data_IF_316775529255
#
_entry.id   IF_316775529255
#
_cell.length_a   1.000
_cell.length_b   1.000
_cell.length_c   1.000
_cell.angle_alpha   90.00
_cell.angle_beta   90.00
_cell.angle_gamma   90.00
#
_symmetry.space_group_name_H-M   'P 1'
#
loop_
_entity.id
_entity.type
_entity.pdbx_description
1 polymer ?
#
# COMPACT_ATOMS: atom_id res chain seq x y z
N UNK A 1 20.45 -13.65 0.19
CA UNK A 1 19.54 -12.86 1.21
C UNK A 1 19.85 -11.21 1.25
N UNK A 2 18.98 -10.65 0.37
CA UNK A 2 19.52 -8.97 0.20
C UNK A 2 19.35 -8.26 1.42
N UNK A 3 20.39 -7.53 2.08
CA UNK A 3 20.96 -7.17 3.78
C UNK A 3 20.46 -5.38 2.72
N UNK A 4 20.93 -5.35 1.72
CA UNK A 4 21.33 -4.13 1.34
C UNK A 4 20.09 -3.23 1.27
N UNK A 5 19.17 -3.99 0.65
CA UNK A 5 18.19 -2.48 0.36
C UNK A 5 17.29 -2.14 1.42
N UNK A 6 17.58 -2.17 2.76
CA UNK A 6 16.98 -2.67 3.97
C UNK A 6 16.95 -0.67 4.35
N UNK A 7 18.56 -0.38 4.11
CA UNK A 7 18.90 1.20 4.70
C UNK A 7 18.42 1.96 4.39
N UNK A 8 17.60 2.70 2.89
CA UNK A 8 17.20 3.11 2.32
C UNK A 8 15.53 3.36 2.88
N UNK A 9 15.34 1.98 2.92
CA UNK A 9 13.37 2.33 3.05
C UNK A 9 13.82 3.05 5.17
N UNK A 10 14.55 2.18 5.67
CA UNK A 10 14.33 2.67 7.13
C UNK A 10 14.53 4.51 7.03
N UNK A 11 15.11 5.09 6.33
CA UNK A 11 15.32 6.43 6.34
C UNK A 11 13.84 7.64 5.93
N UNK A 12 13.39 6.81 4.96
CA UNK A 12 11.99 7.22 4.50
C UNK A 12 11.13 7.36 5.35
N UNK A 13 11.06 5.77 6.02
CA UNK A 13 10.41 5.62 7.28
C UNK A 13 10.25 6.41 8.25
N UNK A 14 11.17 6.46 8.73
CA UNK A 14 11.49 7.46 9.87
C UNK A 14 11.20 9.20 9.56
N UNK A 15 11.40 9.38 8.42
CA UNK A 15 10.80 11.11 7.72
C UNK A 15 9.82 11.23 8.00
N UNK A 16 8.38 10.14 6.96
CA UNK A 16 7.44 9.84 6.89
C UNK A 16 6.97 9.89 8.66
N UNK A 17 7.48 9.20 9.66
CA UNK A 17 6.75 8.82 11.57
C UNK A 17 7.02 10.35 11.55
N UNK A 18 8.30 10.78 11.19
CA UNK A 18 8.65 11.92 12.25
C UNK A 18 7.34 13.45 11.68
N UNK A 19 7.54 13.48 10.34
CA UNK A 19 6.76 14.59 10.07
C UNK A 19 4.84 14.07 10.55
N UNK A 20 4.24 12.55 10.40
CA UNK A 20 3.05 12.46 11.14
C UNK A 20 2.80 12.44 12.61
N UNK A 21 3.80 12.51 13.53
CA UNK A 21 3.82 12.32 15.11
C UNK A 21 3.42 14.34 14.66
N UNK A 22 4.30 15.15 14.33
CA UNK A 22 4.32 16.42 14.42
C UNK A 22 2.97 17.11 13.75
N UNK A 23 2.46 16.31 13.07
CA UNK A 23 0.55 16.96 12.43
C UNK A 23 -0.36 15.94 13.71
N UNK A 24 0.10 14.92 14.65
CA UNK A 24 -0.32 14.50 14.72
C UNK A 24 -1.45 12.87 14.41
N UNK A 25 -0.74 12.94 13.18
CA UNK A 25 -1.53 11.66 12.25
C UNK A 25 -0.63 10.56 12.65
N UNK A 26 -1.83 8.86 13.15
CA UNK A 26 -1.27 7.87 13.58
C UNK A 26 -0.46 7.30 12.27
N UNK A 27 0.22 6.57 12.54
CA UNK A 27 1.13 5.78 11.67
C UNK A 27 1.05 4.32 11.94
N UNK A 28 0.91 3.19 11.25
CA UNK A 28 0.26 1.70 11.46
C UNK A 28 1.34 0.98 10.41
N UNK A 29 2.08 0.06 11.06
CA UNK A 29 2.70 -0.83 10.08
C UNK A 29 2.14 -1.84 9.90
N UNK A 30 2.22 -2.47 8.33
CA UNK A 30 1.16 -3.36 8.16
C UNK A 30 2.18 -4.32 7.44
N UNK A 31 2.15 -5.85 7.92
CA UNK A 31 3.12 -6.80 6.33
C UNK A 31 2.67 -6.24 4.97
N UNK A 32 3.77 -6.01 4.56
CA UNK A 32 3.99 -6.10 2.60
C UNK A 32 3.60 -7.37 2.12
N UNK A 33 4.11 -8.35 2.64
CA UNK A 33 4.07 -9.67 2.04
C UNK A 33 2.63 -9.88 0.82
N UNK A 34 3.43 -10.20 -0.32
CA UNK A 34 2.07 -10.94 -1.44
C UNK A 34 1.33 -9.40 -1.50
N UNK A 35 1.54 -8.25 -0.89
CA UNK A 35 0.95 -7.03 -1.44
C UNK A 35 0.59 -7.00 -3.03
N UNK A 36 1.37 -6.97 -3.32
CA UNK A 36 1.55 -6.40 -4.87
C UNK A 36 0.99 -7.93 -6.02
N UNK A 37 0.67 -8.94 -5.64
CA UNK A 37 -0.03 -10.29 -6.47
C UNK A 37 -0.85 -10.66 -5.84
N UNK A 38 -1.51 -10.22 -5.06
CA UNK A 38 -2.74 -11.20 -4.29
C UNK A 38 -4.06 -10.43 -5.17
N UNK A 39 -4.99 -10.80 -5.92
CA UNK A 39 -6.21 -10.38 -6.11
C UNK A 39 -6.68 -9.14 -5.03
N UNK A 40 -7.14 -7.66 -4.90
CA UNK A 40 -7.87 -7.07 -3.64
C UNK A 40 -8.95 -7.91 -3.69
N UNK A 41 -10.00 -8.07 -5.25
CA UNK A 41 -11.16 -8.83 -5.18
C UNK A 41 -11.40 -9.61 -4.73
N UNK A 42 -10.57 -10.93 -4.76
CA UNK A 42 -10.67 -12.10 -4.64
C UNK A 42 -9.80 -12.92 -3.67
N UNK A 43 -8.58 -12.49 -3.75
CA UNK A 43 -7.52 -12.91 -2.65
C UNK A 43 -6.15 -13.66 -3.28
N UNK A 44 -6.94 -14.67 -4.52
CA UNK A 44 -6.18 -15.47 -5.60
C UNK A 44 -4.74 -14.68 -5.88
N UNK A 45 -3.68 -15.49 -6.13
CA UNK A 45 -3.07 -15.06 -6.52
C UNK A 45 -3.07 -14.59 -8.62
N UNK A 46 -2.20 -13.41 -8.60
CA UNK A 46 -2.46 -12.77 -10.46
C UNK A 46 -1.31 -13.25 -11.12
N UNK A 47 -1.64 -13.09 -12.13
CA UNK A 47 -0.90 -13.52 -13.25
C UNK A 47 -0.30 -12.22 -13.53
N UNK A 48 1.08 -11.61 -14.01
CA UNK A 48 1.71 -10.50 -14.44
C UNK A 48 1.16 -10.87 -16.42
N UNK A 49 0.54 -10.12 -16.92
CA UNK A 49 0.45 -10.03 -18.46
C UNK A 49 1.04 -9.10 -19.14
N UNK A 50 1.57 -8.19 -18.49
CA UNK A 50 3.01 -7.02 -19.16
C UNK A 50 3.18 -6.44 -17.90
N UNK A 51 4.12 -5.30 -18.53
CA UNK A 51 5.25 -4.79 -17.80
C UNK A 51 4.19 -4.37 -16.56
N UNK A 52 4.80 -4.50 -15.40
CA UNK A 52 3.79 -3.99 -14.10
C UNK A 52 2.24 -4.31 -13.77
N UNK A 53 1.32 -4.98 -15.32
CA UNK A 53 0.20 -5.22 -15.19
C UNK A 53 -0.08 -6.39 -14.89
N UNK A 54 -1.20 -6.86 -14.30
CA UNK A 54 -1.58 -8.07 -13.28
C UNK A 54 -2.95 -8.39 -14.05
N UNK A 55 -3.32 -9.53 -13.81
CA UNK A 55 -5.00 -10.27 -14.44
C UNK A 55 -5.47 -11.09 -13.36
N UNK A 56 -6.20 -11.32 -12.96
CA UNK A 56 -7.06 -12.59 -11.86
C UNK A 56 -7.74 -13.33 -13.03
N UNK A 57 -7.72 -14.73 -12.81
CA UNK A 57 -8.79 -15.15 -12.80
C UNK A 57 -10.18 -14.59 -12.76
N UNK A 58 -10.33 -13.94 -11.41
CA UNK A 58 -11.55 -13.47 -11.71
C UNK A 58 -12.09 -12.14 -12.09
N UNK A 59 -11.04 -11.98 -13.39
CA UNK A 59 -11.46 -11.18 -14.45
C UNK A 59 -10.97 -9.19 -13.49
N UNK A 60 -10.57 -8.90 -12.91
CA UNK A 60 -10.07 -7.72 -12.00
C UNK A 60 -8.68 -7.86 -12.19
N UNK A 61 -8.46 -6.82 -13.09
CA UNK A 61 -6.76 -5.92 -13.89
C UNK A 61 -6.69 -4.55 -13.43
N UNK A 62 -5.13 -4.52 -12.98
CA UNK A 62 -4.60 -3.34 -12.08
C UNK A 62 -3.17 -3.26 -12.71
N UNK A 63 -2.36 -1.80 -12.67
CA UNK A 63 -0.80 -1.94 -11.99
C UNK A 63 -0.75 -2.73 -10.82
N UNK A 64 0.55 -3.57 -10.78
CA UNK A 64 1.35 -3.90 -9.20
C UNK A 64 1.17 -2.79 -7.87
N UNK A 65 1.50 -1.55 -8.15
CA UNK A 65 1.66 -0.84 -7.39
C UNK A 65 0.11 -0.15 -6.78
N UNK A 66 -1.21 -0.33 -7.73
CA UNK A 66 -2.06 -0.01 -7.40
C UNK A 66 -3.00 -1.46 -6.57
N UNK A 67 -2.70 -2.57 -6.98
CA UNK A 67 -2.47 -3.85 -6.37
C UNK A 67 -2.13 -3.78 -4.67
N UNK A 68 -0.99 -3.07 -4.90
CA UNK A 68 0.10 -3.40 -3.52
C UNK A 68 -0.55 -2.05 -2.64
N UNK A 69 -1.00 -1.19 -2.85
CA UNK A 69 -1.77 0.00 -2.34
C UNK A 69 -3.33 -0.05 -2.19
N UNK A 70 -4.31 -0.89 -2.48
CA UNK A 70 -4.87 -1.72 -1.79
C UNK A 70 -5.11 -2.51 -0.95
N UNK A 71 -4.17 -3.30 -1.27
CA UNK A 71 -4.05 -4.65 -0.51
C UNK A 71 -3.31 -4.17 1.02
N UNK A 72 -2.68 -3.24 0.93
CA UNK A 72 -1.85 -2.83 2.34
C UNK A 72 -2.62 -1.74 3.08
N UNK A 73 -3.48 -0.81 2.37
CA UNK A 73 -4.96 -0.24 2.80
C UNK A 73 -6.26 -0.90 4.07
N UNK A 74 -5.97 -2.12 2.83
CA UNK A 74 -7.16 -3.29 3.88
C UNK A 74 -6.17 -3.85 4.84
N UNK A 75 -5.08 -4.00 4.68
CA UNK A 75 -4.60 -4.51 6.26
C UNK A 75 -4.57 -3.51 7.40
N UNK A 76 -4.70 -2.03 6.76
CA UNK A 76 -4.04 -1.36 7.96
C UNK A 76 -5.50 -0.71 8.70
N UNK A 77 -7.10 -0.76 7.65
CA UNK A 77 -8.02 -0.32 8.15
C UNK A 77 -8.68 -1.52 9.43
N UNK A 78 -8.05 -1.26 10.24
CA UNK A 78 -8.76 -1.58 11.83
C UNK A 78 -9.83 -0.59 12.07
N UNK A 79 -11.26 -1.57 11.59
CA UNK A 79 -12.27 -0.73 11.41
C UNK A 79 -12.70 0.39 11.00
N UNK A 80 -14.14 1.01 10.69
CA UNK A 80 -14.32 2.09 9.58
C UNK A 80 -13.79 3.14 10.67
N UNK A 81 -12.20 3.68 10.23
CA UNK A 81 -12.19 4.68 10.86
C UNK A 81 -13.12 6.23 10.39
N UNK A 82 -14.01 6.45 11.38
CA UNK A 82 -14.50 8.14 10.96
C UNK A 82 -13.66 8.95 11.12
N UNK A 83 -12.84 9.02 10.80
CA UNK A 83 -11.70 10.06 10.36
C UNK A 83 -12.05 10.48 9.11
N UNK A 84 -12.29 11.78 8.78
CA UNK A 84 -12.70 12.38 7.55
C UNK A 84 -11.16 12.29 6.93
N UNK A 85 -11.63 11.83 5.34
CA UNK A 85 -10.74 11.67 4.58
C UNK A 85 -10.27 12.95 4.38
N UNK A 86 -9.24 13.89 3.81
CA UNK A 86 -8.22 14.28 3.44
C UNK A 86 -8.89 14.80 1.52
N UNK A 87 -9.93 15.38 1.79
CA UNK A 87 -10.31 15.32 -0.20
C UNK A 87 -9.78 16.94 -0.59
N UNK A 88 -9.51 17.85 0.23
CA UNK A 88 -8.79 18.90 -0.14
C UNK A 88 -7.56 18.95 -0.59
N UNK A 89 -6.71 18.43 -1.49
CA UNK A 89 -5.74 19.13 -2.32
C UNK A 89 -5.99 20.33 -2.93
N UNK A 90 -4.98 21.32 -2.95
CA UNK A 90 -5.30 22.84 -3.39
C UNK A 90 -4.20 22.38 -4.83
N UNK A 91 -5.30 22.64 -5.61
CA UNK A 91 -3.96 22.32 -7.14
C UNK A 91 -3.15 23.63 -6.82
N UNK A 92 -1.77 23.49 -7.12
CA UNK A 92 -0.91 24.77 -7.41
C UNK A 92 -0.59 25.09 -8.62
#
# INVERSE_FOLDING_TARGET
MRADLLHALNRIQYWIEWQAKKHGILVQYVNPGYSSVSCPKCGKRMEEKGYRWFRCSCGYENDRDVIAVMNLNRRGSLALSSAHQMRDVVPN
#
